data_IF_250065453649
#
_entry.id   IF_250065453649
#
_cell.length_a   1.000
_cell.length_b   1.000
_cell.length_c   1.000
_cell.angle_alpha   90.00
_cell.angle_beta   90.00
_cell.angle_gamma   90.00
#
_symmetry.space_group_name_H-M   'P 1'
#
loop_
_entity.id
_entity.type
_entity.pdbx_description
1 polymer ?
#
# COMPACT_ATOMS: atom_id res chain seq x y z
N UNK A 1 -14.21 3.67 5.83
CA UNK A 1 -13.08 3.90 6.73
C UNK A 1 -12.23 2.92 6.64
N UNK A 2 -11.60 2.57 5.19
CA UNK A 2 -10.61 2.05 5.03
C UNK A 2 -9.67 1.96 4.61
N UNK A 3 -7.79 2.12 4.48
CA UNK A 3 -6.98 2.43 4.11
C UNK A 3 -5.83 1.03 3.86
N UNK A 4 -5.27 1.64 2.36
CA UNK A 4 -4.11 0.88 2.41
C UNK A 4 -3.02 1.18 2.22
N UNK A 5 -1.58 0.40 2.32
CA UNK A 5 -0.44 0.70 2.23
C UNK A 5 0.68 -0.26 1.99
N UNK A 6 1.51 0.32 1.13
CA UNK A 6 2.97 -0.81 0.68
C UNK A 6 3.71 0.12 0.08
N UNK A 7 5.13 -0.67 0.22
CA UNK A 7 6.18 -0.20 -0.06
C UNK A 7 6.30 -0.73 -1.63
N UNK A 8 6.71 0.00 -2.48
CA UNK A 8 6.92 0.03 -3.61
C UNK A 8 8.53 0.31 -3.85
N UNK A 9 9.16 -0.80 -4.62
CA UNK A 9 10.81 -0.65 -5.02
C UNK A 9 10.79 -1.49 -5.87
N UNK A 10 10.52 -0.93 -7.30
CA UNK A 10 10.79 -1.93 -8.41
C UNK A 10 12.13 -1.86 -8.85
N UNK A 11 12.65 -2.89 -9.62
CA UNK A 11 11.90 -4.04 -9.78
C UNK A 11 11.81 -5.20 -8.88
N UNK A 12 12.47 -4.80 -7.79
CA UNK A 12 12.52 -6.08 -6.45
C UNK A 12 11.03 -6.08 -5.84
N UNK A 13 9.69 -5.35 -5.76
CA UNK A 13 8.44 -5.50 -5.35
C UNK A 13 7.84 -5.27 -6.86
N UNK A 14 6.46 -6.12 -6.47
CA UNK A 14 5.24 -5.43 -7.44
C UNK A 14 5.07 -3.89 -7.78
N UNK A 15 5.05 -3.28 -8.32
CA UNK A 15 5.12 -2.09 -8.62
C UNK A 15 3.18 -1.52 -8.43
N UNK A 16 3.06 -0.90 -9.05
CA UNK A 16 1.49 -0.25 -8.91
C UNK A 16 0.24 -1.00 -9.63
N UNK A 17 0.89 -0.84 -10.52
CA UNK A 17 -0.11 -1.38 -12.13
C UNK A 17 -0.09 -2.66 -11.68
N UNK A 18 0.85 -3.54 -11.05
CA UNK A 18 0.72 -5.40 -10.54
C UNK A 18 -0.55 -5.41 -9.41
N UNK A 19 -0.45 -4.72 -8.44
CA UNK A 19 -1.35 -4.43 -7.22
C UNK A 19 -2.44 -4.13 -7.62
N UNK A 20 -3.04 -2.88 -8.84
CA UNK A 20 -3.93 -1.99 -9.03
C UNK A 20 -4.07 -2.38 -10.37
N UNK A 21 -4.23 -3.42 -10.92
CA UNK A 21 -4.10 -3.52 -13.06
C UNK A 21 -4.96 -2.94 -13.44
N UNK A 22 -6.61 -2.37 -12.80
CA UNK A 22 -7.47 -1.58 -13.38
C UNK A 22 -7.63 -0.71 -12.33
N UNK A 23 -7.55 1.08 -13.38
CA UNK A 23 -8.01 2.04 -12.29
C UNK A 23 -9.58 1.75 -11.61
N UNK A 24 -9.91 2.00 -10.15
CA UNK A 24 -11.57 2.15 -10.18
C UNK A 24 -12.16 3.26 -10.36
N UNK A 25 -13.21 3.46 -10.83
CA UNK A 25 -14.11 4.19 -11.18
C UNK A 25 -14.55 4.67 -10.52
N UNK A 26 -14.45 6.07 -11.24
CA UNK A 26 -14.50 7.49 -10.68
C UNK A 26 -15.52 7.69 -9.68
N UNK A 27 -16.01 7.89 -8.52
CA UNK A 27 -17.59 7.77 -7.72
C UNK A 27 -17.21 9.08 -6.32
N UNK A 28 -18.00 9.55 -5.85
CA UNK A 28 -17.93 10.43 -4.62
C UNK A 28 -17.71 9.37 -3.44
N UNK A 29 -16.82 10.30 -2.50
CA UNK A 29 -16.39 8.92 -1.62
C UNK A 29 -16.77 9.89 -0.24
N UNK A 30 -17.51 9.30 0.58
CA UNK A 30 -17.08 10.55 1.84
C UNK A 30 -15.54 10.32 2.71
N UNK A 31 -15.05 11.28 2.96
CA UNK A 31 -13.32 11.04 3.81
C UNK A 31 -13.86 11.63 5.12
N UNK A 32 -13.68 10.47 5.94
CA UNK A 32 -13.29 10.82 7.86
C UNK A 32 -11.87 11.18 7.79
N UNK A 33 -11.85 12.25 7.84
CA UNK A 33 -10.28 12.88 8.15
C UNK A 33 -9.48 11.89 8.97
N UNK A 34 -9.68 11.24 10.19
CA UNK A 34 -9.22 10.43 11.05
C UNK A 34 -8.29 9.23 9.67
N UNK A 35 -8.92 8.77 8.97
CA UNK A 35 -8.64 7.87 7.88
C UNK A 35 -7.41 8.26 7.33
N UNK A 36 -7.39 8.75 6.36
CA UNK A 36 -6.15 9.56 6.14
C UNK A 36 -4.79 9.57 6.73
N UNK A 37 -5.76 10.40 8.13
CA UNK A 37 -4.44 10.90 8.73
C UNK A 37 -3.64 9.78 9.70
N UNK A 38 -4.46 8.44 9.69
CA UNK A 38 -3.75 6.83 10.04
C UNK A 38 -2.73 6.65 9.33
N UNK A 39 -3.24 6.74 8.11
CA UNK A 39 -2.48 6.07 6.61
C UNK A 39 -1.33 6.89 6.30
N UNK A 40 -1.20 8.24 6.47
CA UNK A 40 -0.39 9.34 6.63
C UNK A 40 0.71 8.92 7.65
N UNK A 41 0.42 8.54 8.53
CA UNK A 41 1.31 8.35 9.75
C UNK A 41 2.12 7.41 9.42
N UNK A 42 1.29 6.60 9.43
CA UNK A 42 1.56 4.83 8.61
C UNK A 42 2.56 4.82 7.80
N UNK A 43 2.42 5.71 6.47
CA UNK A 43 3.40 6.07 5.66
C UNK A 43 4.99 6.87 6.19
N UNK A 44 4.84 7.89 6.53
CA UNK A 44 6.07 8.41 7.11
C UNK A 44 6.61 7.52 8.34
N UNK A 45 6.42 6.51 8.65
CA UNK A 45 6.73 5.01 9.33
C UNK A 45 8.10 4.69 8.68
N UNK A 46 6.88 3.94 7.26
CA UNK A 46 7.80 3.07 6.46
C UNK A 46 8.79 4.51 5.77
N UNK A 47 8.20 5.10 5.60
CA UNK A 47 9.53 6.01 4.75
C UNK A 47 10.84 6.65 5.59
N UNK A 48 10.58 6.14 6.82
CA UNK A 48 11.46 6.57 8.08
C UNK A 48 12.82 5.38 7.99
N UNK A 49 11.61 4.22 8.20
CA UNK A 49 12.16 2.57 8.28
C UNK A 49 12.89 2.54 7.24
N UNK A 50 12.64 2.82 5.51
CA UNK A 50 13.10 2.70 4.58
C UNK A 50 14.28 3.50 4.04
N UNK A 51 14.90 4.23 4.79
CA UNK A 51 15.63 5.68 4.62
C UNK A 51 16.57 4.96 5.42
N UNK A 52 16.36 4.88 7.28
CA UNK A 52 17.53 4.30 8.01
C UNK A 52 17.75 2.79 8.26
N UNK A 53 17.16 1.87 7.35
CA UNK A 53 17.44 0.66 7.33
C UNK A 53 16.80 -0.56 9.21
N UNK A 54 16.06 0.86 9.51
CA UNK A 54 15.43 0.49 10.77
C UNK A 54 14.65 -0.29 10.76
N UNK A 55 14.78 -2.18 11.46
CA UNK A 55 13.14 -2.78 11.42
C UNK A 55 12.64 -3.55 10.22
N UNK A 56 11.26 -4.02 10.04
CA UNK A 56 11.19 -4.57 8.75
C UNK A 56 10.33 -3.26 8.01
N UNK A 57 9.98 -3.13 6.87
CA UNK A 57 9.09 -2.54 6.02
C UNK A 57 8.03 -3.17 5.06
N UNK A 58 7.45 -2.87 4.27
CA UNK A 58 6.11 -3.19 3.81
C UNK A 58 6.33 -3.64 2.12
N UNK A 59 8.02 -3.96 1.92
CA UNK A 59 7.97 -4.49 0.82
C UNK A 59 7.31 -5.69 0.66
N UNK A 60 6.81 -6.23 -0.77
CA UNK A 60 6.28 -7.18 -1.01
C UNK A 60 4.70 -7.53 0.18
N UNK A 61 4.51 -6.67 1.05
CA UNK A 61 3.64 -6.56 1.35
C UNK A 61 2.41 -5.52 1.46
N UNK A 62 1.07 -6.12 0.84
CA UNK A 62 0.20 -4.63 1.59
C UNK A 62 -0.52 -4.70 2.86
N UNK A 63 -0.82 -3.44 3.74
CA UNK A 63 -1.62 -3.52 4.63
C UNK A 63 -2.20 -2.75 4.47
N UNK A 64 -3.55 -3.34 4.98
CA UNK A 64 -4.97 -2.74 5.01
C UNK A 64 -5.25 -2.34 6.41
N UNK A 65 -5.86 -1.40 6.53
CA UNK A 65 -6.36 -0.90 7.65
C UNK A 65 -8.12 -1.15 7.71
N UNK A 66 -8.70 -1.60 8.69
CA UNK A 66 -9.94 -1.54 8.27
C UNK A 66 -10.18 -0.57 9.56
N UNK A 67 -11.14 0.67 9.14
CA UNK A 67 -11.15 1.61 10.50
C UNK A 67 -12.55 1.17 11.53
N UNK A 68 -13.68 0.64 10.48
CA UNK A 68 -14.75 0.04 11.01
C UNK A 68 -14.48 -1.04 12.28
N UNK A 69 -13.82 -1.84 12.40
CA UNK A 69 -13.35 -2.73 13.39
C UNK A 69 -11.98 -3.22 14.28
N UNK A 70 -11.07 -1.74 13.35
CA UNK A 70 -10.08 -1.28 13.96
C UNK A 70 -9.19 -2.77 13.81
N UNK A 71 -9.00 -3.17 13.22
CA UNK A 71 -8.19 -4.40 12.42
C UNK A 71 -7.04 -4.03 11.65
N UNK A 72 -5.97 -4.79 11.18
CA UNK A 72 -4.92 -4.73 10.40
C UNK A 72 -4.93 -6.03 9.89
N UNK A 73 -5.35 -6.13 8.48
CA UNK A 73 -4.64 -6.84 8.21
C UNK A 73 -3.38 -7.40 6.81
N UNK A 74 -2.48 -8.02 6.54
CA UNK A 74 -1.83 -7.85 5.92
C UNK A 74 -1.82 -8.86 4.49
N UNK A 75 -1.38 -8.86 3.20
CA UNK A 75 -1.12 -9.23 2.51
C UNK A 75 0.06 -9.69 1.63
N UNK A 76 0.42 -10.58 1.01
CA UNK A 76 1.99 -10.78 0.41
C UNK A 76 1.07 -9.69 -1.32
N UNK A 77 2.10 -8.97 -1.57
CA UNK A 77 2.01 -8.07 -2.98
C UNK A 77 3.03 -9.65 -4.23
N UNK A 78 2.85 -9.59 -5.03
CA UNK A 78 3.38 -10.25 -6.09
C UNK A 78 3.40 -9.71 -7.46
N UNK A 79 4.77 -9.43 -7.89
CA UNK A 79 5.14 -9.01 -9.28
C UNK A 79 4.20 -9.68 -10.78
N UNK A 80 3.30 -9.12 -11.35
CA UNK A 80 2.96 -9.70 -12.43
C UNK A 80 3.77 -9.78 -14.12
N UNK A 81 4.25 -11.11 -14.58
CA UNK A 81 5.26 -11.29 -15.18
C UNK A 81 4.64 -10.68 -16.51
N UNK A 82 2.96 -10.31 -16.71
CA UNK A 82 2.46 -9.52 -17.54
C UNK A 82 2.60 -8.50 -17.78
N UNK A 83 2.77 -7.56 -16.40
CA UNK A 83 2.86 -6.43 -16.08
C UNK A 83 3.21 -5.26 -17.34
N UNK A 84 2.58 -4.38 -17.57
CA UNK A 84 2.60 -3.64 -19.02
C UNK A 84 3.61 -2.58 -17.92
N UNK A 85 3.61 -2.04 -16.82
CA UNK A 85 4.68 -1.27 -16.35
C UNK A 85 6.02 -1.24 -15.94
N UNK A 86 6.43 -2.39 -15.23
CA UNK A 86 6.98 -3.06 -14.84
C UNK A 86 7.98 -3.96 -15.22
N UNK A 87 7.23 -4.71 -16.69
CA UNK A 87 7.21 -5.59 -17.77
C UNK A 87 7.98 -7.13 -16.28
N UNK A 88 7.23 -7.11 -15.59
CA UNK A 88 7.14 -8.87 -14.46
C UNK A 88 8.49 -8.57 -13.47
#
# INVERSE_FOLDING_TARGET
>A
LEGKLTLIHAPETACLQCVFPTAPPRSLFPVLGATPGVIGCLQAMETLKYLTGVGSNLKGTMLVWDGMDMEFLSYPTTKSPTCPVCGG
#
